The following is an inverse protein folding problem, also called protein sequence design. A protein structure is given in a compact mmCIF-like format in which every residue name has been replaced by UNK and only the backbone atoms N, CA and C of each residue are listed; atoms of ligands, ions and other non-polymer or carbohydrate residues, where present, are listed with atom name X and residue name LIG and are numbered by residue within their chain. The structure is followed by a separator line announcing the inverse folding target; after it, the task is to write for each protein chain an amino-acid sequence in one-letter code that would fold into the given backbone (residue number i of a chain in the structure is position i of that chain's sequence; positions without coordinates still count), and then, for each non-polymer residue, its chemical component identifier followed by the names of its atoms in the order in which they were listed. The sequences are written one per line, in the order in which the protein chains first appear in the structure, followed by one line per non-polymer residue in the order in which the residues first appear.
data_IF_017270225298
#
_entry.id   IF_017270225298
#
_cell.length_a   1.000
_cell.length_b   1.000
_cell.length_c   1.000
_cell.angle_alpha   90.00
_cell.angle_beta   90.00
_cell.angle_gamma   90.00
#
_symmetry.space_group_name_H-M   'P 1'
#
loop_
_entity.id
_entity.type
_entity.pdbx_description
1 polymer ?
#
# COMPACT_ATOMS: atom_id res chain seq x y z
N UNK A 1 24.24 -16.63 -20.48
CA UNK A 1 23.45 -15.13 -19.97
C UNK A 1 23.46 -15.02 -18.54
N UNK A 2 23.60 -13.83 -17.65
CA UNK A 2 23.47 -13.50 -16.28
C UNK A 2 21.78 -13.14 -16.52
N UNK A 3 21.35 -13.27 -15.69
CA UNK A 3 19.26 -13.23 -15.30
C UNK A 3 19.28 -11.89 -14.79
N UNK A 4 18.51 -11.10 -14.70
CA UNK A 4 18.80 -9.63 -14.54
C UNK A 4 17.51 -9.54 -13.89
N UNK A 5 16.97 -8.97 -12.68
CA UNK A 5 16.22 -8.97 -11.85
C UNK A 5 15.59 -7.48 -12.10
N UNK A 6 14.43 -6.88 -12.47
CA UNK A 6 13.93 -5.60 -11.97
C UNK A 6 12.83 -5.53 -11.02
N UNK A 7 12.54 -4.47 -10.04
CA UNK A 7 11.78 -4.75 -9.25
C UNK A 7 11.18 -3.10 -9.18
N UNK A 8 9.76 -2.81 -9.65
CA UNK A 8 9.63 -1.42 -9.69
C UNK A 8 8.35 -1.76 -8.28
N UNK A 9 8.66 -0.05 -7.37
CA UNK A 9 7.46 0.41 -6.86
C UNK A 9 6.38 0.46 -7.38
N UNK A 10 5.12 0.80 -6.70
CA UNK A 10 3.64 1.04 -7.40
C UNK A 10 3.75 3.17 -6.98
N UNK A 11 3.75 2.98 -5.80
CA UNK A 11 3.00 4.42 -5.03
C UNK A 11 4.07 5.66 -4.91
N UNK A 12 3.76 6.74 -6.19
CA UNK A 12 4.89 7.82 -6.15
C UNK A 12 5.94 6.95 -6.94
N UNK A 13 5.73 5.78 -7.60
CA UNK A 13 6.55 5.77 -8.72
C UNK A 13 6.09 5.25 -10.41
N UNK A 14 5.40 3.88 -10.17
CA UNK A 14 4.18 4.30 -11.58
C UNK A 14 3.39 5.20 -11.42
N UNK A 15 2.40 5.06 -10.40
CA UNK A 15 1.40 5.71 -10.16
C UNK A 15 1.32 6.89 -9.06
N UNK A 16 0.46 7.85 -8.87
CA UNK A 16 0.20 8.57 -7.99
C UNK A 16 -1.40 8.73 -7.54
N UNK A 17 -1.53 7.85 -6.49
CA UNK A 17 -2.73 7.38 -6.24
C UNK A 17 -3.91 8.05 -5.59
N UNK A 18 -3.46 9.21 -5.26
CA UNK A 18 -3.83 10.65 -4.45
C UNK A 18 -4.68 10.66 -2.91
N UNK A 19 -4.03 9.44 -2.52
CA UNK A 19 -4.65 9.00 -1.05
C UNK A 19 -5.49 7.78 -1.29
N UNK A 20 -6.19 7.22 -2.70
CA UNK A 20 -6.85 6.35 -2.82
C UNK A 20 -6.98 5.17 -1.75
N UNK A 21 -5.55 4.86 -1.71
CA UNK A 21 -5.48 3.24 -1.06
C UNK A 21 -6.11 3.33 0.61
N UNK A 22 -5.58 4.65 1.14
CA UNK A 22 -5.89 5.35 2.80
C UNK A 22 -7.43 5.11 2.80
N UNK A 23 -8.03 5.97 1.74
CA UNK A 23 -9.43 6.36 1.77
C UNK A 23 -10.31 5.11 1.62
N UNK A 24 -9.95 4.01 1.04
CA UNK A 24 -10.43 2.27 0.82
C UNK A 24 -10.68 1.87 2.31
N UNK A 25 -9.03 2.31 2.98
CA UNK A 25 -9.25 1.31 4.51
C UNK A 25 -9.94 2.34 5.27
N UNK A 26 -9.86 3.74 4.92
CA UNK A 26 -11.13 4.16 6.33
C UNK A 26 -12.57 3.89 5.91
N UNK A 27 -12.67 3.25 4.85
CA UNK A 27 -14.13 2.98 4.25
C UNK A 27 -14.53 1.74 4.80
N UNK A 28 -13.32 0.37 4.93
CA UNK A 28 -13.39 -1.00 5.12
C UNK A 28 -13.57 -0.37 6.77
N UNK A 29 -12.82 0.55 7.69
CA UNK A 29 -12.76 0.31 8.67
C UNK A 29 -14.38 0.53 9.45
N UNK A 30 -14.98 1.95 9.06
CA UNK A 30 -16.58 2.09 8.80
C UNK A 30 -17.42 1.10 8.55
N UNK A 31 -17.51 0.60 7.77
CA UNK A 31 -18.18 -0.16 7.05
C UNK A 31 -18.08 -1.73 8.21
N UNK A 32 -17.12 -2.09 8.69
CA UNK A 32 -16.97 -3.62 9.20
C UNK A 32 -16.86 -3.63 10.48
N UNK A 33 -16.40 -2.30 11.03
CA UNK A 33 -15.87 -2.65 12.79
C UNK A 33 -16.58 -0.70 13.11
N UNK A 34 -17.02 -0.26 12.65
CA UNK A 34 -17.92 1.08 12.64
C UNK A 34 -16.54 2.25 13.61
N UNK A 35 -15.69 2.10 13.34
CA UNK A 35 -14.63 2.74 13.59
C UNK A 35 -14.27 3.84 12.43
N UNK A 36 -14.41 5.44 12.86
CA UNK A 36 -14.57 6.63 12.22
C UNK A 36 -12.96 6.98 12.61
N UNK A 37 -12.06 7.07 11.52
CA UNK A 37 -10.28 7.30 12.09
C UNK A 37 -10.13 7.73 11.26
N UNK A 38 -9.24 9.09 11.34
CA UNK A 38 -8.43 9.72 10.28
C UNK A 38 -7.08 8.91 10.04
N UNK A 39 -6.40 7.59 10.92
CA UNK A 39 -5.43 7.05 10.45
C UNK A 39 -4.13 7.94 10.85
N UNK A 40 -3.97 9.01 10.96
CA UNK A 40 -3.18 10.04 11.03
C UNK A 40 -2.02 9.56 12.25
N UNK A 41 -1.89 8.83 13.16
CA UNK A 41 -1.05 8.15 14.05
C UNK A 41 -0.04 6.73 13.32
N UNK A 42 -0.78 6.25 12.41
CA UNK A 42 -0.26 5.09 11.60
C UNK A 42 0.14 5.15 10.63
N UNK A 43 1.34 5.01 10.73
CA UNK A 43 2.66 4.92 9.01
C UNK A 43 1.92 3.64 8.45
N UNK A 44 1.15 4.31 7.19
CA UNK A 44 0.83 2.99 5.79
C UNK A 44 2.07 3.18 4.82
N UNK A 45 2.92 2.32 4.93
CA UNK A 45 3.85 2.04 3.96
C UNK A 45 3.81 0.73 3.66
N UNK A 46 4.24 0.33 2.27
CA UNK A 46 4.55 -0.45 1.27
C UNK A 46 5.52 -1.51 1.93
N UNK A 47 5.31 -2.71 1.96
CA UNK A 47 6.42 -3.89 1.74
C UNK A 47 6.32 -5.07 0.44
N UNK A 48 7.74 -5.35 -0.06
CA UNK A 48 8.40 -6.35 -0.82
C UNK A 48 7.63 -7.32 0.20
N UNK A 49 7.10 -8.64 -0.81
CA UNK A 49 6.80 -10.02 0.23
C UNK A 49 8.24 -10.93 -0.52
N UNK A 50 8.61 -11.02 0.75
CA UNK A 50 10.24 -11.90 0.58
C UNK A 50 9.41 -13.05 -0.59
N UNK A 51 8.27 -13.55 -1.16
CA UNK A 51 8.15 -14.41 -1.97
C UNK A 51 8.49 -14.41 -3.37
N UNK A 52 9.05 -12.70 -3.27
CA UNK A 52 9.14 -12.11 -5.06
C UNK A 52 10.88 -12.21 -5.48
N UNK A 53 11.25 -12.59 -3.98
CA UNK A 53 13.07 -12.67 -4.46
C UNK A 53 13.63 -13.75 -3.60
N UNK A 54 13.11 -15.11 -3.79
CA UNK A 54 13.36 -16.76 -4.09
C UNK A 54 13.94 -17.13 -5.08
#
# INVERSE_FOLDING_TARGET
MQKRLLLFDIDGTLIHSGGAGVEALKRALTERFGIKDDLHDIEIAGMTDSGIVI
#
